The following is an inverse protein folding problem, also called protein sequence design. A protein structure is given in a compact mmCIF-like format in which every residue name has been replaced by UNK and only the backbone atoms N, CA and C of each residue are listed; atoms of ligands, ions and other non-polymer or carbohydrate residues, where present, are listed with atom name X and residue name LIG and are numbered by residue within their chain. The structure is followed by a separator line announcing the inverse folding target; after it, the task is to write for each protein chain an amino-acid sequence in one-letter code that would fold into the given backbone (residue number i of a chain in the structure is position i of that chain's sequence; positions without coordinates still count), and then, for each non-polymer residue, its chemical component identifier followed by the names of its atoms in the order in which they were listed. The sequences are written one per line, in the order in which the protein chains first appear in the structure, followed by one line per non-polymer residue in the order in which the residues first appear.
data_IF_337688526730
#
_entry.id   IF_337688526730
#
_cell.length_a   1.000
_cell.length_b   1.000
_cell.length_c   1.000
_cell.angle_alpha   90.00
_cell.angle_beta   90.00
_cell.angle_gamma   90.00
#
_symmetry.space_group_name_H-M   'P 1'
#
loop_
_entity.id
_entity.type
_entity.pdbx_description
1 polymer ?
#
# COMPACT_ATOMS: atom_id res chain seq x y z
N UNK A 1 -24.04 -1.90 -3.34
CA UNK A 1 -23.86 -3.19 -2.49
C UNK A 1 -22.42 -3.01 -3.19
N UNK A 2 -21.09 -3.03 -2.32
CA UNK A 2 -19.84 -2.52 -3.09
C UNK A 2 -19.18 -3.89 -3.58
N UNK A 3 -18.54 -4.75 -4.00
CA UNK A 3 -18.42 -6.04 -4.27
C UNK A 3 -17.02 -6.28 -3.63
N UNK A 4 -16.48 -7.52 -3.09
CA UNK A 4 -15.31 -7.58 -2.58
C UNK A 4 -13.99 -7.22 -3.71
N UNK A 5 -14.04 -6.77 -4.91
CA UNK A 5 -13.45 -6.77 -5.53
C UNK A 5 -12.73 -4.81 -5.73
N UNK A 6 -14.07 -4.47 -5.20
CA UNK A 6 -13.83 -2.99 -4.97
C UNK A 6 -13.54 -2.45 -3.57
N UNK A 7 -13.35 -3.40 -2.75
CA UNK A 7 -12.55 -3.26 -1.26
C UNK A 7 -10.81 -3.88 -1.61
N UNK A 8 -10.33 -3.80 -2.93
CA UNK A 8 -8.86 -3.70 -3.45
C UNK A 8 -8.67 -2.85 -4.40
N UNK A 9 -7.18 -2.43 -3.83
CA UNK A 9 -6.38 -1.51 -4.72
C UNK A 9 -5.90 -2.26 -5.96
N UNK A 10 -6.72 -1.84 -6.88
CA UNK A 10 -6.23 -2.43 -8.47
C UNK A 10 -4.74 -2.30 -8.67
N UNK A 11 -3.83 -1.48 -7.68
CA UNK A 11 -2.32 -1.56 -8.13
C UNK A 11 -1.32 -2.52 -7.60
N UNK A 12 -2.32 -2.73 -6.09
CA UNK A 12 -1.03 -3.92 -5.28
C UNK A 12 -2.01 -5.17 -5.43
N UNK A 13 -3.40 -5.33 -5.60
CA UNK A 13 -4.26 -6.56 -5.36
C UNK A 13 -4.44 -6.43 -3.97
N UNK A 14 -3.99 -6.02 -2.99
CA UNK A 14 -4.34 -5.95 -1.35
C UNK A 14 -5.47 -5.17 -1.31
N UNK A 15 -6.62 -5.49 -0.11
CA UNK A 15 -7.35 -5.25 0.46
C UNK A 15 -7.10 -3.63 1.13
N UNK A 16 -8.25 -2.67 1.38
CA UNK A 16 -8.01 -1.86 1.40
C UNK A 16 -8.06 -1.93 3.27
N UNK A 17 -7.39 -1.01 4.27
CA UNK A 17 -7.43 -1.21 5.45
C UNK A 17 -7.66 0.63 6.36
N UNK A 18 -7.92 0.28 7.56
CA UNK A 18 -8.18 1.51 8.15
C UNK A 18 -6.59 1.50 8.58
N UNK A 19 -5.78 1.32 8.88
CA UNK A 19 -4.66 1.65 9.32
C UNK A 19 -3.41 1.79 8.27
N UNK A 20 -3.41 0.55 6.94
CA UNK A 20 -2.52 0.88 6.58
C UNK A 20 -2.05 1.21 4.61
N UNK A 21 -3.47 0.68 4.55
CA UNK A 21 -4.34 0.73 3.35
C UNK A 21 -5.19 1.78 3.07
N UNK A 22 -4.93 2.90 3.58
CA UNK A 22 -6.30 3.63 3.57
C UNK A 22 -6.79 4.20 1.82
N UNK A 23 -7.93 4.10 1.58
CA UNK A 23 -8.31 3.95 0.17
C UNK A 23 -8.58 5.59 -0.07
N UNK A 24 -7.70 6.45 -1.05
CA UNK A 24 -7.76 7.97 -1.32
C UNK A 24 -8.03 8.20 -2.48
N UNK A 25 -8.82 8.97 -2.60
CA UNK A 25 -9.25 9.68 -3.82
C UNK A 25 -8.49 10.61 -4.36
N UNK A 26 -7.94 10.25 -5.68
CA UNK A 26 -7.61 11.10 -6.67
C UNK A 26 -8.38 11.93 -7.46
N UNK A 27 -7.78 13.28 -7.82
CA UNK A 27 -9.01 14.24 -8.27
C UNK A 27 -9.93 13.91 -9.71
N UNK A 28 -9.25 12.44 -10.03
CA UNK A 28 -10.67 12.25 -11.28
C UNK A 28 -11.41 11.23 -11.09
N UNK A 29 -11.74 11.21 -9.53
CA UNK A 29 -12.35 10.23 -8.77
C UNK A 29 -11.97 8.87 -8.95
N UNK A 30 -10.65 8.54 -9.37
CA UNK A 30 -10.37 6.94 -9.00
C UNK A 30 -9.93 7.13 -7.62
N UNK A 31 -9.95 5.76 -6.43
CA UNK A 31 -9.59 5.53 -5.70
C UNK A 31 -8.28 4.80 -5.31
N UNK A 32 -7.43 4.65 -4.46
CA UNK A 32 -5.98 3.71 -4.65
C UNK A 32 -5.53 3.76 -2.83
N UNK A 33 -4.60 2.78 -2.77
CA UNK A 33 -4.38 2.81 -1.46
C UNK A 33 -3.32 3.84 -1.12
N UNK A 34 -3.09 4.23 0.13
CA UNK A 34 -2.22 5.36 0.40
C UNK A 34 -0.93 4.91 0.20
N UNK A 35 -0.07 3.66 0.76
CA UNK A 35 1.07 3.57 0.02
C UNK A 35 1.33 3.27 -1.16
N UNK A 36 0.67 3.20 -1.72
CA UNK A 36 0.52 2.99 -3.41
C UNK A 36 0.41 4.12 -4.48
N UNK A 37 -0.12 5.37 -3.60
CA UNK A 37 -0.30 6.49 -4.09
C UNK A 37 1.57 7.47 -3.75
N UNK A 38 2.04 7.09 -2.83
CA UNK A 38 2.99 8.20 -2.08
C UNK A 38 4.04 7.34 -2.96
N UNK A 39 4.15 5.49 -3.12
CA UNK A 39 5.12 4.96 -3.87
C UNK A 39 4.82 5.78 -5.30
N UNK A 40 3.98 5.93 -6.18
CA UNK A 40 3.56 6.47 -7.64
C UNK A 40 4.34 7.82 -7.39
N UNK A 41 3.86 8.57 -6.56
CA UNK A 41 4.14 10.15 -6.37
C UNK A 41 5.30 10.50 -7.05
N UNK A 42 5.43 11.96 -7.08
CA UNK A 42 6.67 12.47 -7.59
C UNK A 42 6.57 14.16 -7.00
N UNK A 43 7.64 14.30 -6.52
CA UNK A 43 8.34 15.69 -5.70
C UNK A 43 8.86 16.43 -7.01
N UNK A 44 8.33 17.28 -7.37
CA UNK A 44 8.55 18.86 -8.38
C UNK A 44 8.52 20.27 -8.08
N UNK A 45 9.83 20.44 -7.11
CA UNK A 45 9.52 21.41 -5.80
C UNK A 45 9.05 21.47 -4.94
N UNK A 46 8.10 21.78 -4.62
CA UNK A 46 7.08 22.50 -3.32
C UNK A 46 5.81 21.49 -3.80
N UNK A 47 5.59 20.66 -4.89
CA UNK A 47 4.17 19.86 -5.42
C UNK A 47 4.53 18.73 -5.46
N UNK A 48 3.35 17.45 -5.10
CA UNK A 48 3.17 16.45 -5.37
C UNK A 48 2.60 16.33 -6.54
N UNK A 49 3.50 14.91 -7.79
CA UNK A 49 2.31 14.93 -8.13
C UNK A 49 2.11 13.30 -8.43
N UNK A 50 0.97 13.04 -9.01
CA UNK A 50 0.66 11.75 -9.16
C UNK A 50 -0.13 11.16 -10.60
N UNK A 51 0.35 10.71 -11.63
CA UNK A 51 -0.77 9.98 -12.81
C UNK A 51 -1.53 9.08 -12.50
N UNK A 52 -2.96 9.28 -12.40
CA UNK A 52 -3.56 8.09 -12.18
C UNK A 52 -3.49 6.88 -13.52
N UNK A 53 -3.36 5.12 -12.40
CA UNK A 53 -3.30 4.51 -13.46
C UNK A 53 -4.63 4.08 -14.62
N UNK A 54 -5.88 4.77 -14.13
CA UNK A 54 -6.75 4.39 -14.60
C UNK A 54 -7.29 4.92 -16.12
N UNK A 55 -6.73 6.02 -15.78
CA UNK A 55 -7.24 7.82 -17.11
C UNK A 55 -6.30 8.32 -17.31
N UNK A 56 -5.18 8.13 -16.43
CA UNK A 56 -3.31 8.75 -16.57
C UNK A 56 -3.92 10.81 -16.69
N UNK A 57 -4.83 10.89 -16.12
CA UNK A 57 -5.31 11.81 -15.01
C UNK A 57 -4.16 12.65 -14.39
N UNK A 58 -3.94 14.07 -13.89
CA UNK A 58 -2.41 14.32 -13.24
C UNK A 58 -3.61 14.80 -11.73
N UNK A 59 -3.12 14.43 -10.62
CA UNK A 59 -3.53 14.87 -9.75
C UNK A 59 -2.43 15.59 -8.84
N UNK A 60 -2.17 17.14 -8.22
CA UNK A 60 -1.32 18.07 -7.93
C UNK A 60 -1.89 18.32 -6.47
N UNK A 61 -0.80 17.86 -5.37
CA UNK A 61 -0.82 18.60 -4.08
C UNK A 61 0.13 19.19 -3.59
N UNK A 62 0.35 19.97 -2.34
CA UNK A 62 1.69 21.40 -2.02
C UNK A 62 1.93 19.53 -1.37
N UNK A 63 3.17 20.00 -1.15
CA UNK A 63 4.45 19.09 -0.52
C UNK A 63 4.30 19.72 1.24
N UNK A 64 3.44 20.11 1.31
CA UNK A 64 3.11 21.02 3.30
C UNK A 64 2.74 18.99 3.96
N UNK A 65 1.79 18.51 3.38
CA UNK A 65 1.54 17.17 3.36
C UNK A 65 1.99 16.21 2.32
N UNK A 66 2.41 14.92 2.99
CA UNK A 66 2.84 13.89 1.90
C UNK A 66 1.34 13.55 1.16
N UNK A 67 1.93 13.10 -0.41
CA UNK A 67 0.69 13.11 -1.36
C UNK A 67 -0.56 12.73 -0.69
N UNK A 68 -0.80 11.01 -0.39
CA UNK A 68 -2.28 10.50 0.33
C UNK A 68 -2.69 11.36 1.33
N UNK A 69 -2.12 12.31 2.33
CA UNK A 69 -2.39 12.95 3.57
C UNK A 69 -3.20 14.02 2.85
N UNK A 70 -2.80 14.59 1.34
CA UNK A 70 -3.97 15.61 0.77
C UNK A 70 -5.00 15.10 0.40
N UNK A 71 -4.72 14.03 0.11
CA UNK A 71 -5.78 13.53 -0.79
C UNK A 71 -7.25 12.76 0.39
N UNK A 72 -8.94 12.92 -0.34
CA UNK A 72 -9.50 12.80 0.42
C UNK A 72 -9.72 10.89 0.67
N UNK A 73 -10.11 10.63 2.05
CA UNK A 73 -10.49 9.10 1.86
C UNK A 73 -11.96 8.66 1.17
N UNK A 74 -12.04 7.86 0.62
CA UNK A 74 -13.37 7.22 -0.01
C UNK A 74 -13.78 6.76 1.15
N UNK A 75 -15.14 7.51 1.40
CA UNK A 75 -16.10 6.88 2.54
C UNK A 75 -16.97 5.89 2.03
N UNK A 76 -16.93 5.56 0.98
CA UNK A 76 -18.31 4.81 0.85
C UNK A 76 -17.23 3.13 0.82
N UNK A 77 -15.92 2.97 0.30
CA UNK A 77 -14.80 1.88 0.78
C UNK A 77 -14.66 1.84 2.22
N UNK A 78 -14.42 3.27 2.94
CA UNK A 78 -14.25 2.83 4.02
C UNK A 78 -15.24 2.72 5.25
N UNK A 79 -16.28 2.78 5.41
CA UNK A 79 -17.57 2.54 5.56
C UNK A 79 -17.32 0.96 5.71
N UNK A 80 -17.24 0.47 4.80
CA UNK A 80 -17.34 -1.24 4.38
C UNK A 80 -16.00 -2.05 4.97
N UNK A 81 -15.27 -1.15 5.04
CA UNK A 81 -13.97 -1.84 5.50
C UNK A 81 -14.16 -2.41 6.92
N UNK A 82 -13.98 -4.16 6.92
CA UNK A 82 -13.89 -4.37 8.54
C UNK A 82 -13.19 -4.07 9.20
N UNK A 83 -13.10 -3.67 10.66
CA UNK A 83 -12.32 -4.00 11.92
C UNK A 83 -11.13 -4.53 12.20
N UNK A 84 -11.39 -5.80 11.53
CA UNK A 84 -10.66 -6.41 11.99
C UNK A 84 -9.37 -7.83 11.28
N UNK A 85 -9.43 -7.05 10.32
CA UNK A 85 -7.91 -6.83 9.44
C UNK A 85 -6.47 -6.74 9.62
N UNK A 86 -6.05 -7.04 11.46
CA UNK A 86 -4.69 -6.78 11.78
C UNK A 86 -3.96 -8.27 11.96
N UNK A 87 -3.89 -8.62 10.45
CA UNK A 87 -2.03 -9.89 10.74
C UNK A 87 -1.96 -9.93 9.29
N UNK A 88 -0.88 -9.69 8.62
CA UNK A 88 0.26 -10.04 7.97
C UNK A 88 1.02 -9.61 6.56
N UNK A 89 2.02 -8.14 6.71
CA UNK A 89 2.85 -8.52 5.62
C UNK A 89 4.48 -8.64 6.61
N UNK A 90 4.86 -9.18 7.71
CA UNK A 90 6.43 -10.02 7.98
C UNK A 90 6.14 -11.16 7.39
N UNK A 91 6.29 -10.96 5.71
CA UNK A 91 6.99 -12.13 4.86
C UNK A 91 8.66 -12.15 5.37
N UNK A 92 8.83 -13.08 6.27
CA UNK A 92 10.63 -13.06 6.76
C UNK A 92 11.02 -13.81 5.51
N UNK A 93 12.23 -12.92 4.94
CA UNK A 93 12.82 -14.42 4.35
C UNK A 93 13.72 -15.71 4.97
N UNK A 94 12.78 -16.57 4.88
CA UNK A 94 13.58 -17.63 4.78
C UNK A 94 14.46 -19.03 4.38
N UNK A 95 15.72 -19.10 4.91
CA UNK A 95 16.82 -20.00 5.05
C UNK A 95 17.92 -19.82 3.77
N UNK A 96 18.96 -19.25 3.73
CA UNK A 96 20.05 -20.11 3.15
C UNK A 96 20.69 -20.86 3.97
N UNK A 97 20.76 -22.21 3.62
CA UNK A 97 21.30 -23.13 4.34
C UNK A 97 22.52 -23.74 4.08
N UNK A 98 23.44 -23.48 4.48
CA UNK A 98 25.00 -24.29 4.13
C UNK A 98 25.13 -25.41 5.42
N UNK A 99 25.42 -26.61 4.84
CA UNK A 99 25.93 -27.70 5.40
C UNK A 99 27.47 -27.26 5.69
N UNK A 100 27.99 -28.03 6.57
CA UNK A 100 29.56 -28.86 6.94
C UNK A 100 30.95 -27.86 7.23
N UNK A 101 30.98 -27.79 7.97
CA UNK A 101 32.30 -27.82 8.69
C UNK A 101 32.34 -28.92 9.91
N UNK A 102 33.43 -29.68 9.57
CA UNK A 102 33.77 -30.95 10.38
C UNK A 102 34.01 -30.89 11.73
N UNK A 103 33.90 -32.25 12.59
CA UNK A 103 34.79 -32.68 13.65
C UNK A 103 35.17 -31.94 14.87
N UNK A 104 34.66 -32.41 15.91
CA UNK A 104 35.48 -32.83 17.49
C UNK A 104 34.79 -34.06 17.63
N UNK A 105 34.99 -35.04 17.98
CA UNK A 105 34.77 -36.34 18.89
C UNK A 105 34.39 -36.60 19.92
N UNK A 106 33.48 -37.74 20.36
CA UNK A 106 34.45 -39.12 21.25
C UNK A 106 32.78 -39.91 21.21
N UNK A 107 33.48 -40.69 20.24
CA UNK A 107 33.31 -42.24 21.15
C UNK A 107 33.86 -42.62 21.78
N UNK A 108 33.18 -43.60 23.08
CA UNK A 108 33.79 -44.42 24.11
C UNK A 108 35.67 -44.29 24.71
#
# INVERSE_FOLDING_TARGET
MVTAEELECCVCCYEYSRSNRIPRVLHCNHTFCAPCLERMSKLEGVIYTVSCPLCRWITCTRASLTLPGALWVNTEIWDQISEEQNQNENHSVEDLKDPKSLLIEHSL
#
